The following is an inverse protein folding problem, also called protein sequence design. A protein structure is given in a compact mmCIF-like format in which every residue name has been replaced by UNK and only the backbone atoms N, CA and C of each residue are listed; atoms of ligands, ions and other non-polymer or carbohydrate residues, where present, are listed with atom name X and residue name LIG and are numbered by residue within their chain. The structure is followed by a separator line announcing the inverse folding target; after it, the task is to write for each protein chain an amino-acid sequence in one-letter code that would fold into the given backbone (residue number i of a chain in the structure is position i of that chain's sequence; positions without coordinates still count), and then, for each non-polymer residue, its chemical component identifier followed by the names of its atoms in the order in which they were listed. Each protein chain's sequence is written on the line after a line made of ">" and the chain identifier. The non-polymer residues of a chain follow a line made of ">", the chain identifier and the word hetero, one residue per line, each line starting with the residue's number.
data_IF_353881633620
#
_entry.id   IF_353881633620
#
_cell.length_a   1.000
_cell.length_b   1.000
_cell.length_c   1.000
_cell.angle_alpha   90.00
_cell.angle_beta   90.00
_cell.angle_gamma   90.00
#
_symmetry.space_group_name_H-M   'P 1'
#
loop_
_entity.id
_entity.type
_entity.pdbx_description
1 polymer ?
#
# COMPACT_ATOMS: atom_id res chain seq x y z
N UNK A 1 15.51 -5.31 -6.43
CA UNK A 1 14.58 -4.31 -6.53
C UNK A 1 14.71 -3.36 -5.24
N UNK A 2 14.41 -2.28 -4.92
CA UNK A 2 14.47 -1.91 -3.80
C UNK A 2 13.03 -0.89 -2.90
N UNK A 3 12.90 -1.27 -2.34
CA UNK A 3 11.66 -0.70 -1.27
C UNK A 3 11.62 0.25 -0.56
N UNK A 4 11.06 1.43 -0.47
CA UNK A 4 11.42 2.02 1.23
C UNK A 4 9.75 2.68 1.87
N UNK A 5 9.82 1.90 2.66
CA UNK A 5 8.74 2.90 3.76
C UNK A 5 8.52 3.92 4.07
N UNK A 6 8.06 4.65 2.92
CA UNK A 6 7.59 6.28 3.29
C UNK A 6 6.81 6.72 4.80
N UNK A 7 5.57 5.79 4.64
CA UNK A 7 4.88 5.25 5.94
C UNK A 7 4.39 4.02 6.47
N UNK A 8 5.02 3.98 7.34
CA UNK A 8 4.63 2.57 8.17
C UNK A 8 3.54 1.92 9.20
N UNK A 9 2.90 2.99 9.43
CA UNK A 9 1.61 3.67 10.43
C UNK A 9 0.64 3.21 10.26
N UNK A 10 -0.45 3.05 11.45
CA UNK A 10 -1.46 2.57 11.74
C UNK A 10 -2.39 3.76 10.74
N UNK A 11 -3.66 3.85 11.20
CA UNK A 11 -5.08 4.72 10.68
C UNK A 11 -4.95 6.05 11.93
N UNK A 12 -4.32 5.81 13.24
CA UNK A 12 -4.24 6.67 14.26
C UNK A 12 -2.66 7.22 14.38
N UNK A 13 -1.82 7.32 13.67
CA UNK A 13 -0.16 7.41 13.96
C UNK A 13 0.54 7.05 14.89
N UNK A 14 0.08 5.41 15.51
CA UNK A 14 0.81 5.35 16.35
C UNK A 14 2.16 4.99 16.27
N UNK A 15 2.83 5.24 17.44
CA UNK A 15 4.45 6.16 17.77
C UNK A 15 4.40 7.00 16.43
N UNK A 16 3.81 8.08 16.48
CA UNK A 16 3.99 9.15 15.53
C UNK A 16 4.15 8.92 14.24
N UNK A 17 3.75 7.44 13.25
CA UNK A 17 4.54 7.56 12.44
C UNK A 17 3.33 7.60 10.90
N UNK A 18 3.86 8.18 9.59
CA UNK A 18 2.71 8.24 8.98
C UNK A 18 2.00 7.08 8.13
N UNK A 19 1.00 7.53 7.90
CA UNK A 19 -0.11 6.29 6.99
C UNK A 19 0.41 5.75 5.62
N UNK A 20 0.23 4.50 6.09
CA UNK A 20 0.99 3.60 4.93
C UNK A 20 1.20 4.10 3.54
N UNK A 21 2.65 3.99 3.21
CA UNK A 21 2.53 4.39 1.70
C UNK A 21 4.21 3.65 1.41
N UNK A 22 4.40 2.85 0.28
CA UNK A 22 5.64 2.20 0.30
C UNK A 22 6.04 2.87 -1.23
N UNK A 23 7.50 2.66 -1.35
CA UNK A 23 8.04 3.50 -2.75
C UNK A 23 8.83 2.24 -3.31
N UNK A 24 8.59 1.77 -4.57
CA UNK A 24 8.91 1.12 -5.08
C UNK A 24 9.74 1.36 -6.24
N UNK A 25 11.57 0.85 -6.22
CA UNK A 25 12.28 1.54 -7.31
C UNK A 25 12.43 0.02 -7.89
N UNK A 26 12.22 0.04 -9.55
CA UNK A 26 13.03 -0.86 -10.00
C UNK A 26 13.62 -0.45 -10.87
N UNK A 27 14.93 -0.99 -11.37
CA UNK A 27 15.95 -0.97 -12.08
C UNK A 27 15.19 -0.62 -13.22
N UNK A 28 14.84 -1.16 -13.88
CA UNK A 28 13.80 -0.75 -15.21
C UNK A 28 12.58 0.10 -15.02
N UNK A 29 11.96 1.22 -15.69
CA UNK A 29 10.75 1.70 -15.61
C UNK A 29 10.83 2.86 -14.86
N UNK A 30 9.35 3.03 -14.46
CA UNK A 30 9.11 4.05 -13.77
C UNK A 30 8.84 3.86 -11.85
N UNK A 31 8.99 4.18 -11.10
CA UNK A 31 8.48 3.74 -9.41
C UNK A 31 7.03 3.70 -9.26
N UNK A 32 6.77 2.58 -8.71
CA UNK A 32 5.20 2.35 -8.01
C UNK A 32 5.19 2.61 -6.69
N UNK A 33 4.38 3.39 -6.08
CA UNK A 33 3.68 3.39 -4.57
C UNK A 33 3.04 2.46 -4.32
N UNK A 34 3.00 1.81 -3.37
CA UNK A 34 1.80 0.64 -2.87
C UNK A 34 1.02 1.44 -1.69
N UNK A 35 0.04 1.70 -1.81
CA UNK A 35 -0.75 2.37 -1.06
C UNK A 35 -0.32 4.07 -0.96
N UNK A 36 -1.33 5.14 -0.86
CA UNK A 36 -1.18 6.58 -0.34
C UNK A 36 -2.10 6.95 0.29
N UNK A 37 -1.76 7.11 1.65
CA UNK A 37 -2.53 7.33 2.88
C UNK A 37 -2.31 9.19 3.46
N UNK A 38 -3.20 9.46 4.28
CA UNK A 38 -3.72 10.64 4.06
C UNK A 38 -2.25 11.18 4.62
N UNK A 39 -1.25 10.90 5.22
CA UNK A 39 0.20 11.67 5.45
C UNK A 39 1.54 11.49 4.27
N UNK A 40 0.82 10.76 3.06
CA UNK A 40 1.59 10.26 1.97
C UNK A 40 2.79 11.60 1.37
N UNK A 41 1.94 12.22 0.91
CA UNK A 41 2.42 13.69 0.36
C UNK A 41 3.74 14.41 1.28
N UNK A 42 3.23 14.46 2.77
CA UNK A 42 4.47 15.10 3.20
C UNK A 42 5.73 14.15 3.51
N UNK A 43 4.95 12.69 3.58
CA UNK A 43 6.21 11.85 3.84
C UNK A 43 7.23 11.49 2.51
N UNK A 44 6.44 11.76 0.93
CA UNK A 44 6.74 11.70 0.36
C UNK A 44 8.39 12.90 -0.04
N UNK A 45 7.14 13.95 0.84
CA UNK A 45 8.68 15.19 0.51
C UNK A 45 10.08 15.30 1.27
N UNK A 46 9.50 14.61 2.67
CA UNK A 46 10.83 14.57 3.88
C UNK A 46 11.93 13.49 3.48
N UNK A 47 11.20 12.26 2.88
CA UNK A 47 12.42 11.78 2.04
C UNK A 47 12.53 11.45 0.74
N UNK A 48 12.89 12.82 0.41
CA UNK A 48 13.15 13.72 -1.32
C UNK A 48 12.71 12.50 -2.46
N UNK A 49 11.57 11.78 -2.35
CA UNK A 49 11.14 11.56 -2.76
C UNK A 49 10.70 12.24 -4.31
N UNK A 50 11.16 11.94 -5.95
CA UNK A 50 10.46 12.55 -6.73
C UNK A 50 8.73 12.30 -7.22
N UNK A 51 7.72 12.76 -7.12
CA UNK A 51 6.10 12.72 -7.23
C UNK A 51 6.46 11.99 -8.91
N UNK A 52 6.61 12.91 -9.62
CA UNK A 52 7.47 12.79 -10.84
C UNK A 52 7.60 11.17 -11.33
N UNK A 53 8.06 11.19 -10.60
CA UNK A 53 9.21 9.74 -11.01
C UNK A 53 8.00 8.41 -10.71
N UNK A 54 6.94 8.76 -10.33
CA UNK A 54 6.24 7.48 -9.68
C UNK A 54 5.29 7.80 -10.59
N UNK A 55 4.93 6.79 -11.40
CA UNK A 55 3.97 6.68 -12.44
C UNK A 55 2.88 5.92 -12.69
N UNK A 56 2.28 4.47 -11.37
CA UNK A 56 1.77 4.01 -10.58
C UNK A 56 1.54 3.82 -9.08
N UNK A 57 0.15 4.41 -8.95
CA UNK A 57 0.08 3.79 -7.25
C UNK A 57 -1.20 2.59 -7.56
N UNK A 58 -0.74 1.98 -6.46
CA UNK A 58 -1.85 0.61 -6.43
C UNK A 58 -2.37 0.65 -5.04
N UNK A 59 -3.42 0.89 -4.98
CA UNK A 59 -4.55 1.23 -3.94
C UNK A 59 -4.61 -0.58 -3.21
N UNK A 60 -4.92 -0.68 -1.91
CA UNK A 60 -5.41 -2.14 -1.72
C UNK A 60 -6.96 -1.90 -1.38
N UNK A 61 -7.02 -1.07 -0.10
CA UNK A 61 -8.48 -0.63 -0.50
C UNK A 61 -8.91 0.30 0.04
N UNK A 62 -9.90 1.19 0.30
CA UNK A 62 -10.38 2.26 0.32
C UNK A 62 -10.89 3.25 1.75
N UNK A 63 -10.28 2.66 2.78
CA UNK A 63 -9.73 3.24 3.87
C UNK A 63 -8.53 4.56 3.50
N UNK A 64 -8.92 5.76 4.50
CA UNK A 64 -8.02 6.95 4.61
C UNK A 64 -6.45 6.88 4.67
N UNK A 65 -6.58 5.98 5.69
CA UNK A 65 -4.71 5.60 6.27
C UNK A 65 -4.04 4.83 4.92
N UNK A 66 -4.78 4.44 3.49
CA UNK A 66 -4.25 4.10 2.68
C UNK A 66 -4.53 4.51 1.20
N UNK A 67 -5.48 5.19 0.84
CA UNK A 67 -5.66 6.25 -0.22
C UNK A 67 -6.05 7.76 0.18
N UNK A 68 -6.44 7.98 1.32
CA UNK A 68 -6.77 9.52 1.03
C UNK A 68 -5.75 10.50 1.00
N UNK A 69 -4.72 10.21 1.06
CA UNK A 69 -3.46 11.30 -0.06
C UNK A 69 -3.21 11.22 -1.54
N UNK A 70 -4.12 10.33 -1.96
CA UNK A 70 -4.22 10.45 -3.60
C UNK A 70 -4.86 11.81 -3.65
N UNK A 71 -5.80 12.57 -3.08
CA UNK A 71 -6.39 14.19 -3.24
C UNK A 71 -5.26 14.76 -3.25
N UNK A 72 -4.27 14.96 -2.68
CA UNK A 72 -2.88 15.75 -2.57
C UNK A 72 -2.05 15.55 -3.34
N UNK A 73 -1.76 14.35 -3.36
CA UNK A 73 -0.92 13.96 -4.98
C UNK A 73 -1.12 14.13 -6.43
N UNK A 74 -2.62 14.00 -6.44
CA UNK A 74 -3.02 14.36 -7.87
C UNK A 74 -3.38 15.83 -8.17
N UNK A 75 -2.86 16.78 -7.14
CA UNK A 75 -3.12 18.24 -7.13
C UNK A 75 -2.10 18.49 -6.79
N UNK A 76 -0.66 18.45 -6.42
CA UNK A 76 0.59 18.43 -6.61
C UNK A 76 0.74 18.02 -8.07
N UNK A 77 0.45 16.42 -8.32
CA UNK A 77 0.72 16.51 -9.73
C UNK A 77 0.52 17.77 -11.04
N UNK A 78 -0.30 18.16 -10.47
CA UNK A 78 -1.25 19.24 -11.81
C UNK A 78 -0.42 20.68 -10.93
N UNK A 79 -0.62 21.38 -9.88
CA UNK A 79 -0.09 22.48 -9.58
C UNK A 79 1.88 22.97 -9.00
N UNK A 80 2.31 21.96 -8.52
CA UNK A 80 3.40 22.12 -8.26
C UNK A 80 4.44 20.93 -8.47
N UNK A 81 4.47 19.73 -8.75
CA UNK A 81 5.40 19.13 -9.36
C UNK A 81 5.19 19.20 -11.15
N UNK A 82 4.01 20.17 -11.57
CA UNK A 82 3.65 19.93 -12.66
C UNK A 82 4.29 18.72 -13.98
N UNK A 83 3.31 17.28 -13.70
CA UNK A 83 3.76 16.45 -14.29
C UNK A 83 3.23 16.97 -15.74
N UNK A 84 3.86 15.79 -16.51
CA UNK A 84 3.51 15.62 -17.91
C UNK A 84 3.64 14.45 -17.81
N UNK A 85 4.50 13.60 -17.60
CA UNK A 85 4.51 11.95 -17.50
C UNK A 85 3.21 11.21 -17.03
N UNK A 86 2.84 10.21 -17.61
CA UNK A 86 1.45 9.37 -17.35
C UNK A 86 1.83 8.59 -15.68
N UNK A 87 0.55 8.82 -15.84
CA UNK A 87 -0.18 7.99 -14.20
C UNK A 87 -0.87 7.35 -14.35
N UNK A 88 -0.82 6.18 -13.65
CA UNK A 88 -1.72 5.06 -13.60
C UNK A 88 -2.45 4.93 -12.33
N UNK A 89 -3.56 5.11 -11.25
CA UNK A 89 -3.94 4.38 -10.61
C UNK A 89 -4.67 2.75 -10.70
N UNK A 90 -4.46 2.39 -10.00
CA UNK A 90 -4.96 0.86 -9.56
C UNK A 90 -5.57 0.80 -8.08
N UNK A 91 -6.89 0.35 -8.44
CA UNK A 91 -7.56 0.17 -6.84
C UNK A 91 -8.79 -1.10 -7.18
N UNK A 92 -9.28 -1.77 -5.97
CA UNK A 92 -10.56 -2.18 -5.68
C UNK A 92 -11.79 -1.62 -6.73
N UNK A 93 -12.80 -2.22 -6.75
CA UNK A 93 -13.96 -2.04 -7.49
C UNK A 93 -14.79 -0.47 -6.46
N UNK A 94 -14.89 0.33 -7.18
CA UNK A 94 -15.37 1.16 -6.39
C UNK A 94 -13.91 2.43 -6.21
N UNK A 95 -13.61 2.25 -6.36
CA UNK A 95 -12.18 3.07 -6.33
C UNK A 95 -11.90 4.35 -6.94
N UNK A 96 -12.44 4.36 -8.18
CA UNK A 96 -12.87 6.09 -9.05
C UNK A 96 -14.23 6.28 -8.38
N UNK A 97 -15.12 6.17 -8.07
CA UNK A 97 -15.98 6.71 -7.61
C UNK A 97 -15.83 7.18 -6.25
N UNK A 98 -15.02 6.59 -5.28
CA UNK A 98 -14.66 6.83 -4.12
C UNK A 98 -13.61 8.12 -4.16
N UNK A 99 -12.73 8.05 -5.01
CA UNK A 99 -11.79 8.87 -4.78
C UNK A 99 -12.37 10.05 -5.85
N UNK A 100 -13.33 9.99 -6.53
CA UNK A 100 -13.62 11.49 -7.14
C UNK A 100 -14.68 12.14 -6.53
N UNK A 101 -15.06 11.30 -5.15
CA UNK A 101 -16.06 11.99 -3.75
C UNK A 101 -15.13 12.71 -3.08
N UNK A 102 -14.32 11.81 -2.72
CA UNK A 102 -13.46 12.65 -1.42
C UNK A 102 -12.47 13.85 -2.44
N UNK A 103 -12.20 13.73 -3.41
CA UNK A 103 -11.41 15.08 -4.41
C UNK A 103 -12.25 16.37 -3.97
N UNK A 104 -13.53 16.05 -4.54
CA UNK A 104 -14.79 17.32 -4.54
C UNK A 104 -15.12 17.40 -3.22
N UNK A 105 -15.21 16.58 -2.24
CA UNK A 105 -15.36 16.88 -0.90
C UNK A 105 -13.95 17.92 0.07
N UNK A 106 -12.92 17.54 -0.58
CA UNK A 106 -11.75 18.14 0.11
C UNK A 106 -11.06 19.56 -1.17
N UNK A 107 -11.52 19.21 -1.77
CA UNK A 107 -10.74 20.53 -3.27
C UNK A 107 -12.23 20.65 -3.84
N UNK A 108 -13.57 21.52 -3.64
CA UNK A 108 -14.46 21.70 -4.43
C UNK A 108 -14.04 21.93 -5.65
N UNK A 109 -14.14 21.30 -7.25
CA UNK A 109 -14.15 21.91 -8.16
C UNK A 109 -12.72 21.04 -8.47
N UNK A 110 -11.95 20.25 -7.72
CA UNK A 110 -10.71 19.96 -8.76
C UNK A 110 -10.87 18.46 -9.53
N UNK A 111 -12.42 17.51 -9.54
CA UNK A 111 -12.56 16.64 -10.34
C UNK A 111 -12.95 17.77 -11.56
N UNK A 112 -13.30 18.60 -12.36
CA UNK A 112 -13.38 19.08 -13.17
C UNK A 112 -12.15 19.55 -13.96
N UNK A 113 -10.99 19.71 -13.15
CA UNK A 113 -9.65 20.59 -13.60
C UNK A 113 -9.39 19.62 -14.88
N UNK A 114 -9.06 19.77 -16.25
CA UNK A 114 -8.37 19.15 -16.96
C UNK A 114 -7.45 18.95 -16.58
N UNK A 115 -6.29 17.66 -17.00
CA UNK A 115 -5.18 17.11 -16.40
C UNK A 115 -4.07 17.50 -17.72
N UNK A 116 -3.53 18.14 -17.06
CA UNK A 116 -1.95 18.46 -17.95
C UNK A 116 -1.10 17.15 -18.30
N UNK A 117 -1.50 15.41 -17.57
CA UNK A 117 -0.71 14.45 -17.85
C UNK A 117 -1.71 13.13 -18.37
N UNK A 118 -1.42 12.28 -18.91
CA UNK A 118 -2.20 11.42 -19.43
C UNK A 118 -2.12 10.67 -17.84
N UNK A 119 -3.68 9.76 -17.24
CA UNK A 119 -4.11 9.83 -15.95
C UNK A 119 -5.06 8.88 -16.16
N UNK A 120 -5.07 7.56 -16.00
CA UNK A 120 -5.74 6.72 -15.72
C UNK A 120 -6.13 5.93 -14.53
N UNK A 121 -7.33 5.53 -14.52
CA UNK A 121 -8.01 5.06 -13.73
C UNK A 121 -8.23 3.06 -13.81
N UNK A 122 -7.88 2.63 -13.01
CA UNK A 122 -8.23 1.08 -13.23
C UNK A 122 -8.41 0.16 -12.07
N UNK A 123 -9.86 -0.03 -12.12
CA UNK A 123 -10.56 -1.06 -11.38
C UNK A 123 -9.76 -2.16 -11.66
N UNK A 124 -9.59 -2.97 -10.18
CA UNK A 124 -8.77 -4.57 -10.40
C UNK A 124 -9.77 -5.52 -9.49
N UNK A 125 -9.89 -6.49 -10.54
CA UNK A 125 -11.07 -7.90 -10.54
C UNK A 125 -10.30 -8.73 -9.66
N UNK A 126 -10.49 -9.20 -9.03
CA UNK A 126 -10.52 -10.65 -7.62
C UNK A 126 -9.80 -11.54 -8.35
N UNK A 127 -8.82 -11.49 -8.47
CA UNK A 127 -8.03 -12.96 -8.88
C UNK A 127 -7.34 -12.97 -10.24
N UNK A 128 -7.79 -11.85 -10.98
CA UNK A 128 -7.28 -11.76 -12.45
C UNK A 128 -5.72 -10.51 -12.41
N UNK A 129 -4.87 -11.42 -12.87
CA UNK A 129 -3.60 -11.23 -13.30
C UNK A 129 -3.72 -9.73 -14.12
N UNK A 130 -3.28 -8.66 -13.79
CA UNK A 130 -3.75 -7.02 -14.97
C UNK A 130 -2.34 -6.68 -14.76
N UNK A 131 -1.63 -6.25 -16.03
CA UNK A 131 -0.74 -6.01 -16.26
C UNK A 131 -0.77 -4.44 -16.17
N UNK A 132 0.16 -3.87 -15.75
CA UNK A 132 0.37 -2.33 -15.38
C UNK A 132 1.97 -1.91 -15.31
N UNK A 133 2.31 -0.94 -16.24
CA UNK A 133 3.62 -0.22 -16.14
C UNK A 133 4.32 -1.26 -16.51
N UNK A 134 5.08 -2.24 -16.41
CA UNK A 134 5.71 -3.72 -16.50
C UNK A 134 5.12 -4.56 -15.47
N UNK A 135 4.86 -4.21 -14.19
CA UNK A 135 4.14 -4.80 -13.45
C UNK A 135 2.98 -5.89 -13.53
N UNK A 136 2.65 -6.98 -13.03
CA UNK A 136 2.01 -8.09 -13.26
C UNK A 136 1.06 -8.08 -11.78
N UNK A 137 0.26 -7.42 -11.38
CA UNK A 137 -0.50 -7.36 -10.45
C UNK A 137 -1.70 -8.53 -10.32
N UNK A 138 -2.32 -8.83 -9.12
CA UNK A 138 -3.03 -9.85 -8.63
C UNK A 138 -3.30 -9.95 -7.35
N UNK A 139 -5.07 -9.08 -7.12
CA UNK A 139 -5.97 -9.06 -6.15
C UNK A 139 -6.11 -10.23 -5.58
N UNK A 140 -6.06 -10.32 -4.63
CA UNK A 140 -6.80 -11.33 -3.28
C UNK A 140 -7.15 -11.07 -2.22
N UNK A 141 -9.01 -11.55 -2.08
CA UNK A 141 -9.90 -10.94 -1.16
C UNK A 141 -9.19 -11.22 0.35
N UNK A 142 -9.23 -9.99 1.02
CA UNK A 142 -8.72 -9.76 2.23
C UNK A 142 -9.99 -9.75 3.15
N UNK A 143 -10.14 -10.31 4.48
CA UNK A 143 -11.19 -10.05 5.16
C UNK A 143 -11.07 -8.52 6.03
N UNK A 144 -11.34 -7.45 5.48
CA UNK A 144 -11.37 -6.31 5.92
C UNK A 144 -12.39 -5.19 5.38
N UNK A 145 -13.28 -4.41 6.51
CA UNK A 145 -14.29 -3.86 5.70
C UNK A 145 -14.11 -2.50 5.58
N UNK A 146 -14.25 -2.06 4.10
CA UNK A 146 -13.65 -0.39 3.98
C UNK A 146 -14.94 -0.04 2.70
N UNK A 147 -16.03 -0.48 3.06
CA UNK A 147 -16.47 -0.36 2.12
C UNK A 147 -16.96 -0.27 0.35
N UNK A 148 -15.96 -0.95 0.16
CA UNK A 148 -15.43 -1.64 -0.85
C UNK A 148 -14.48 -3.15 -0.64
N UNK A 149 -14.25 -3.72 -1.81
CA UNK A 149 -13.54 -4.97 -1.24
C UNK A 149 -12.16 -4.74 -0.68
N UNK A 150 -11.10 -5.30 0.20
CA UNK A 150 -9.92 -5.07 0.53
C UNK A 150 -9.28 -6.12 -0.05
N UNK A 151 -8.00 -5.63 -0.60
CA UNK A 151 -7.03 -6.80 -1.51
C UNK A 151 -5.31 -7.01 -0.65
N UNK A 152 -5.35 -8.13 -0.56
CA UNK A 152 -3.65 -8.12 -0.57
C UNK A 152 -3.32 -8.14 -2.43
N UNK A 153 -1.96 -7.61 -2.46
CA UNK A 153 -2.01 -7.35 -4.00
C UNK A 153 -0.39 -8.09 -3.90
N UNK A 154 -0.08 -8.90 -5.19
CA UNK A 154 0.77 -9.88 -5.39
C UNK A 154 1.44 -9.31 -6.23
N UNK A 155 2.51 -8.66 -6.48
CA UNK A 155 3.28 -7.63 -7.08
C UNK A 155 4.24 -8.71 -8.06
N UNK A 156 4.09 -8.61 -9.34
CA UNK A 156 5.76 -9.48 -10.00
C UNK A 156 6.08 -8.50 -10.86
N UNK A 157 7.58 -8.14 -10.79
CA UNK A 157 8.27 -7.53 -11.78
C UNK A 157 9.73 -7.98 -11.79
N UNK A 158 10.75 -7.69 -12.85
CA UNK A 158 11.93 -7.99 -12.64
C UNK A 158 12.52 -9.23 -12.16
N UNK A 159 11.60 -10.55 -12.40
CA UNK A 159 11.75 -11.60 -11.99
C UNK A 159 11.75 -11.94 -10.13
N UNK A 160 10.93 -10.87 -9.35
CA UNK A 160 10.78 -10.78 -8.00
C UNK A 160 9.75 -10.81 -8.11
N UNK A 161 8.79 -11.08 -6.92
CA UNK A 161 7.34 -11.37 -6.15
C UNK A 161 7.62 -10.43 -4.60
N UNK A 162 6.85 -9.29 -4.28
CA UNK A 162 6.16 -8.68 -3.35
C UNK A 162 5.10 -8.91 -3.67
N UNK A 163 4.69 -8.97 -1.94
CA UNK A 163 2.93 -9.64 -1.86
C UNK A 163 2.94 -8.01 -0.60
N UNK A 164 2.08 -7.53 -0.59
CA UNK A 164 1.26 -6.54 0.40
C UNK A 164 0.09 -7.32 1.05
N UNK A 165 -0.05 -7.44 2.06
CA UNK A 165 -1.43 -8.05 2.63
C UNK A 165 -2.67 -7.11 2.30
N UNK A 166 -2.59 -5.77 2.44
CA UNK A 166 -3.46 -4.77 2.85
C UNK A 166 -3.82 -4.67 4.84
N UNK A 167 -4.63 -4.63 4.68
CA UNK A 167 -5.77 -4.89 6.29
C UNK A 167 -6.19 -6.23 5.91
N UNK A 168 -6.52 -6.82 7.08
CA UNK A 168 -6.74 -7.98 6.99
C UNK A 168 -7.00 -8.62 7.89
N UNK A 169 -8.11 -9.56 8.80
CA UNK A 169 -8.01 -10.98 9.66
C UNK A 169 -7.30 -11.86 8.85
N UNK A 170 -6.90 -12.73 9.85
CA UNK A 170 -6.26 -13.89 8.73
C UNK A 170 -6.99 -14.86 7.98
N UNK A 171 -7.12 -15.22 6.80
CA UNK A 171 -7.57 -15.56 5.76
C UNK A 171 -6.95 -16.62 5.00
N UNK A 172 -7.79 -17.55 4.78
CA UNK A 172 -6.87 -18.55 3.87
C UNK A 172 -5.99 -17.91 1.94
N UNK A 173 -6.86 -16.83 1.90
CA UNK A 173 -6.14 -16.26 0.82
C UNK A 173 -4.72 -15.80 1.11
N UNK A 174 -4.46 -15.27 1.84
CA UNK A 174 -2.95 -15.24 2.45
C UNK A 174 -2.26 -16.19 2.02
N UNK A 175 -2.12 -17.33 1.62
CA UNK A 175 -1.51 -18.15 1.14
C UNK A 175 -1.22 -18.48 0.11
N UNK A 176 -1.96 -18.34 -1.21
CA UNK A 176 -1.39 -18.08 -2.60
C UNK A 176 -0.83 -16.99 -2.96
N UNK A 177 -1.68 -16.25 -2.15
CA UNK A 177 -1.01 -13.80 -2.07
C UNK A 177 0.36 -14.14 -1.89
N UNK A 178 0.62 -14.93 -0.77
CA UNK A 178 1.94 -14.37 -0.40
C UNK A 178 3.07 -15.76 -0.26
N UNK A 179 2.42 -16.52 -1.23
CA UNK A 179 3.50 -17.94 -1.41
C UNK A 179 4.83 -17.58 -2.20
N UNK A 180 5.37 -17.89 -1.57
CA UNK A 180 7.05 -17.64 -2.66
C UNK A 180 7.41 -16.64 -2.53
N UNK A 181 7.20 -15.35 -1.93
CA UNK A 181 7.16 -14.25 -2.22
C UNK A 181 8.21 -13.71 -1.64
N UNK A 182 9.13 -12.76 -2.77
CA UNK A 182 10.56 -12.38 -2.32
C UNK A 182 10.66 -11.76 -1.08
N UNK A 183 9.49 -10.76 -0.72
CA UNK A 183 9.05 -9.80 0.41
C UNK A 183 7.80 -9.83 0.35
N UNK A 184 7.04 -10.32 1.53
CA UNK A 184 5.92 -10.38 2.04
C UNK A 184 5.65 -9.12 2.85
N UNK A 185 5.41 -8.01 2.86
CA UNK A 185 4.46 -7.31 3.89
C UNK A 185 3.17 -7.70 4.47
N UNK A 186 3.01 -7.93 5.45
CA UNK A 186 2.03 -7.97 6.27
C UNK A 186 1.88 -6.80 7.06
N UNK A 187 0.14 -6.50 7.86
CA UNK A 187 0.01 -6.28 8.59
C UNK A 187 -0.04 -6.91 10.13
N UNK A 188 0.56 -6.30 11.35
CA UNK A 188 0.07 -7.02 12.54
C UNK A 188 -0.11 -6.02 13.45
N UNK A 189 -1.52 -5.92 13.73
CA UNK A 189 -2.26 -4.91 15.04
C UNK A 189 -1.88 -4.95 15.82
N UNK A 190 -1.99 -5.87 16.54
CA UNK A 190 -1.47 -6.33 17.82
C UNK A 190 -0.71 -7.91 18.37
N UNK A 191 0.15 -7.87 19.57
CA UNK A 191 0.74 -9.09 19.61
C UNK A 191 -0.16 -9.81 19.66
N UNK A 192 -1.00 -10.47 20.37
CA UNK A 192 -1.31 -11.46 20.41
C UNK A 192 -3.30 -11.69 21.07
N UNK A 193 -3.84 -10.18 20.93
CA UNK A 193 -5.15 -9.43 20.89
C UNK A 193 -5.91 -10.07 19.64
N UNK A 194 -6.58 -11.28 19.50
CA UNK A 194 -7.78 -11.27 18.01
C UNK A 194 -8.77 -9.84 18.26
N UNK A 195 -8.70 -9.20 17.22
CA UNK A 195 -9.39 -8.33 16.54
C UNK A 195 -10.09 -8.61 15.22
N UNK A 196 -11.23 -7.95 15.50
CA UNK A 196 -12.25 -8.26 14.20
C UNK A 196 -11.16 -7.75 12.90
N UNK A 197 -10.98 -7.52 11.96
CA UNK A 197 -10.88 -7.32 11.09
C UNK A 197 -9.26 -6.68 10.67
N UNK A 198 -8.30 -7.12 11.44
CA UNK A 198 -6.95 -6.98 11.78
C UNK A 198 -6.39 -7.94 12.40
N UNK A 199 -5.24 -8.68 11.85
CA UNK A 199 -4.19 -9.70 12.21
C UNK A 199 -3.40 -9.62 13.25
N UNK A 200 -3.46 -10.11 14.17
CA UNK A 200 -2.60 -10.32 15.60
C UNK A 200 -0.76 -11.16 14.82
N UNK A 201 0.13 -10.24 15.43
CA UNK A 201 1.37 -10.92 15.62
C UNK A 201 1.80 -12.66 15.62
N UNK A 202 0.74 -13.03 16.95
CA UNK A 202 1.14 -14.40 17.33
C UNK A 202 0.47 -15.47 16.00
N UNK A 203 -0.58 -15.12 15.57
CA UNK A 203 -1.58 -15.29 14.27
C UNK A 203 -0.88 -15.19 13.58
N UNK A 204 -0.20 -14.27 12.75
CA UNK A 204 0.95 -14.25 11.73
C UNK A 204 1.78 -15.54 11.74
N UNK A 205 2.74 -15.10 12.78
CA UNK A 205 3.89 -16.09 12.64
C UNK A 205 3.55 -17.57 12.64
N UNK A 206 2.44 -18.14 13.47
CA UNK A 206 1.97 -19.23 13.45
C UNK A 206 1.75 -19.82 12.07
N UNK A 207 1.40 -18.67 11.45
CA UNK A 207 0.66 -19.27 9.60
C UNK A 207 1.82 -18.87 8.94
N UNK A 208 3.24 -18.13 8.72
CA UNK A 208 4.01 -18.13 8.07
C UNK A 208 4.70 -19.43 7.51
N UNK A 209 4.03 -20.42 8.37
CA UNK A 209 4.69 -22.31 7.51
C UNK A 209 3.75 -21.93 6.64
N UNK A 210 2.55 -21.82 6.32
CA UNK A 210 1.62 -21.92 5.39
C UNK A 210 1.87 -21.24 4.18
N UNK A 211 2.03 -20.22 4.35
CA UNK A 211 2.31 -19.10 3.21
C UNK A 211 4.27 -19.38 2.34
N UNK A 212 5.31 -19.42 3.18
CA UNK A 212 6.60 -19.41 2.89
C UNK A 212 7.31 -18.59 2.17
N UNK A 213 6.80 -17.11 2.36
CA UNK A 213 7.47 -16.23 1.93
C UNK A 213 9.27 -16.32 1.97
N UNK A 214 9.94 -15.39 1.65
CA UNK A 214 11.52 -15.65 1.42
C UNK A 214 11.65 -14.38 3.33
N UNK A 215 11.07 -13.62 2.82
CA UNK A 215 11.43 -12.80 3.95
C UNK A 215 10.56 -11.65 4.43
N UNK A 216 9.86 -11.71 5.65
CA UNK A 216 8.69 -11.05 5.84
C UNK A 216 8.96 -9.61 6.58
N UNK A 217 8.25 -8.67 6.65
CA UNK A 217 8.53 -7.69 7.39
C UNK A 217 6.80 -7.57 8.02
N UNK A 218 6.88 -6.99 9.15
CA UNK A 218 5.25 -6.47 9.35
C UNK A 218 5.15 -5.23 9.61
N UNK A 219 4.19 -4.42 9.46
CA UNK A 219 3.34 -2.98 9.35
C UNK A 219 2.32 -2.74 9.91
N UNK A 220 1.62 -1.75 9.81
CA UNK A 220 0.18 -1.09 10.12
C UNK A 220 0.36 -1.80 12.09
N UNK A 221 1.34 -1.22 13.10
CA UNK A 221 1.77 -1.61 14.13
C UNK A 221 0.74 -0.85 15.13
N UNK A 222 -0.29 -1.34 16.10
CA UNK A 222 -0.91 -0.97 17.33
C UNK A 222 0.43 0.29 18.15
N UNK A 223 -0.18 1.14 18.66
CA UNK A 223 0.77 1.33 19.98
C UNK A 223 1.02 0.08 21.09
N UNK A 224 0.49 -0.83 21.22
CA UNK A 224 0.18 -1.51 21.81
C UNK A 224 1.69 -2.46 21.47
N UNK A 225 1.56 -3.12 19.86
CA UNK A 225 2.13 -4.19 19.40
C UNK A 225 3.93 -2.98 19.38
N UNK A 226 3.86 -2.03 19.08
CA UNK A 226 4.69 -1.01 19.40
C UNK A 226 5.50 -0.45 20.71
N UNK A 227 4.99 -1.21 21.58
CA UNK A 227 5.73 -0.99 22.66
C UNK A 227 6.23 -2.22 23.18
N UNK A 228 5.48 -3.18 22.59
CA UNK A 228 6.01 -5.05 22.57
C UNK A 228 7.44 -4.94 21.56
N UNK A 229 8.12 -4.07 20.77
CA UNK A 229 9.26 -4.34 19.28
C UNK A 229 9.82 -5.10 19.59
N UNK A 230 10.90 -5.51 21.05
CA UNK A 230 11.47 -6.37 21.67
C UNK A 230 11.35 -7.84 22.05
N UNK A 231 9.73 -8.25 21.72
CA UNK A 231 9.48 -9.40 21.27
C UNK A 231 9.53 -9.78 19.87
N UNK A 232 9.38 -8.73 19.61
CA UNK A 232 8.78 -9.37 17.30
C UNK A 232 9.89 -10.35 17.33
N UNK A 233 10.21 -11.12 16.81
CA UNK A 233 10.85 -11.64 15.97
C UNK A 233 11.41 -11.60 14.50
N UNK A 234 10.27 -11.23 13.75
CA UNK A 234 10.16 -10.89 12.23
C UNK A 234 10.57 -9.36 12.36
N UNK A 235 11.14 -9.02 11.36
CA UNK A 235 11.64 -7.65 10.71
C UNK A 235 10.30 -6.79 10.92
N UNK A 236 10.58 -5.42 11.78
CA UNK A 236 9.69 -4.56 11.68
C UNK A 236 9.89 -3.47 11.19
N UNK A 237 8.61 -3.04 10.42
CA UNK A 237 8.90 -1.75 9.62
C UNK A 237 9.30 -0.16 10.42
N UNK A 238 9.74 0.47 9.78
CA UNK A 238 9.53 2.20 10.33
C UNK A 238 9.78 2.76 9.34
N UNK A 239 9.28 4.29 9.79
CA UNK A 239 9.27 5.19 8.63
C UNK A 239 10.68 5.47 8.13
N UNK A 240 11.14 5.54 6.69
CA UNK A 240 11.94 5.66 6.04
C UNK A 240 12.95 3.96 5.90
N UNK A 241 12.85 3.06 6.17
CA UNK A 241 13.14 1.73 6.08
C UNK A 241 13.29 1.21 4.89
N UNK A 242 14.65 1.49 4.19
CA UNK A 242 14.76 0.71 2.83
C UNK A 242 15.35 -0.86 3.11
N UNK A 243 14.68 -1.34 1.64
CA UNK A 243 14.94 -2.86 1.80
C UNK A 243 15.22 -3.11 0.71
N UNK A 244 16.14 -3.75 0.37
CA UNK A 244 16.58 -4.71 -1.19
C UNK A 244 16.40 -6.21 -1.05
N UNK A 245 15.70 -6.80 -2.05
CA UNK A 245 15.37 -7.81 -2.24
C UNK A 245 15.15 -8.44 -3.25
#
# INVERSE_FOLDING_TARGET
>A
MRLQFLGSGDAFGSGGRFNTCFHLTRAQGSNVLVDCGASSMVAIRKWGVDPNGISTVLVSHLHGDHFGGLPFFLLDAQLVSRRTAPLTLAGPPGFEARLMTIMEAMFAGSTKVERKYPFTIRELALHERVEIDGLRVTPYLMKHYSGAPSYALRIETEGKVLTYSGDTEWVEELIPAGRDADLFICEAYFFDKVMKYHIDYTTLTKRLVDIRPKRTIVTHMSAELLGRQKEIALEAAHDGLVVEF
#
